data_IF_132426279444
#
_entry.id   IF_132426279444
#
_cell.length_a   1.000
_cell.length_b   1.000
_cell.length_c   1.000
_cell.angle_alpha   90.00
_cell.angle_beta   90.00
_cell.angle_gamma   90.00
#
_symmetry.space_group_name_H-M   'P 1'
#
loop_
_entity.id
_entity.type
_entity.pdbx_description
1 polymer ?
#
# COMPACT_ATOMS: atom_id res chain seq x y z
N UNK A 1 14.02 -0.60 23.30
CA UNK A 1 15.06 0.01 22.44
C UNK A 1 15.04 0.88 21.30
N UNK A 2 13.96 0.84 20.05
CA UNK A 2 13.35 0.96 19.39
C UNK A 2 11.88 2.17 20.24
N UNK A 3 11.72 1.90 21.52
CA UNK A 3 10.78 2.21 22.41
C UNK A 3 10.90 3.41 23.04
N UNK A 4 12.79 3.56 23.33
CA UNK A 4 13.26 4.57 24.40
C UNK A 4 14.01 5.23 23.24
N UNK A 5 13.74 4.83 21.79
CA UNK A 5 14.20 5.99 20.88
C UNK A 5 12.99 6.72 20.56
N UNK A 6 12.16 6.57 20.43
CA UNK A 6 10.88 6.69 20.33
C UNK A 6 10.85 8.10 20.50
N UNK A 7 10.54 7.76 22.61
CA UNK A 7 10.25 8.59 23.35
C UNK A 7 11.42 9.26 23.41
N UNK A 8 12.42 9.48 23.05
CA UNK A 8 13.40 10.58 22.65
C UNK A 8 13.10 11.69 21.14
N UNK A 9 12.51 11.15 20.55
CA UNK A 9 12.17 11.89 19.40
C UNK A 9 10.92 12.80 19.59
N UNK A 10 10.15 12.63 20.80
CA UNK A 10 9.32 13.29 21.57
C UNK A 10 9.56 14.48 21.69
N UNK A 11 10.67 14.77 22.52
CA UNK A 11 11.44 15.98 22.96
C UNK A 11 12.41 16.94 21.93
N UNK A 12 11.21 17.32 21.42
CA UNK A 12 11.56 18.51 20.96
C UNK A 12 13.07 19.42 20.55
N UNK A 13 14.05 18.93 20.75
CA UNK A 13 15.45 19.49 20.63
C UNK A 13 16.62 19.33 19.64
N UNK A 14 16.35 18.04 18.62
CA UNK A 14 16.97 17.51 18.05
C UNK A 14 16.77 17.13 16.34
N UNK A 15 15.30 17.74 16.00
CA UNK A 15 14.60 17.95 14.48
C UNK A 15 15.52 17.70 13.09
N UNK A 16 16.76 18.67 13.19
CA UNK A 16 17.50 18.85 12.34
C UNK A 16 18.19 17.95 12.42
N UNK A 17 19.12 17.28 13.32
CA UNK A 17 20.09 16.45 13.14
C UNK A 17 19.41 15.10 12.51
N UNK A 18 18.17 14.78 12.95
CA UNK A 18 17.64 13.87 12.46
C UNK A 18 17.11 13.76 11.18
N UNK A 19 16.20 14.72 10.29
CA UNK A 19 15.86 15.24 9.19
C UNK A 19 17.64 14.68 8.61
N UNK A 20 18.64 15.39 8.89
CA UNK A 20 20.03 15.21 7.93
C UNK A 20 20.58 13.86 7.91
N UNK A 21 19.91 12.86 9.03
CA UNK A 21 20.38 11.30 9.25
C UNK A 21 19.55 10.16 8.25
N UNK A 22 18.23 11.09 8.37
CA UNK A 22 17.19 10.22 7.41
C UNK A 22 17.51 10.87 6.05
N UNK A 23 17.75 11.81 6.08
CA UNK A 23 18.23 12.50 4.27
C UNK A 23 19.39 11.65 3.92
N UNK A 24 20.14 11.55 4.01
CA UNK A 24 21.83 10.69 4.52
C UNK A 24 21.38 9.17 4.13
N UNK A 25 20.39 8.41 5.36
CA UNK A 25 20.01 7.33 4.77
C UNK A 25 19.40 7.08 3.37
N UNK A 26 18.12 8.05 3.13
CA UNK A 26 18.30 8.06 1.36
C UNK A 26 18.77 8.33 0.67
N UNK A 27 19.95 9.25 0.88
CA UNK A 27 21.17 9.16 -0.09
C UNK A 27 21.98 7.84 0.17
N UNK A 28 22.10 7.65 0.73
CA UNK A 28 22.70 5.51 0.69
C UNK A 28 21.43 5.07 0.37
N UNK A 29 20.54 5.20 0.22
CA UNK A 29 19.41 4.19 -0.28
C UNK A 29 19.05 4.29 -2.10
N UNK A 30 19.42 5.33 -2.11
CA UNK A 30 19.99 6.08 -3.98
C UNK A 30 21.26 5.53 -4.42
N UNK A 31 22.42 5.36 -3.70
CA UNK A 31 23.13 4.65 -4.03
C UNK A 31 23.38 2.91 -3.77
N UNK A 32 22.51 2.53 -3.37
CA UNK A 32 22.21 0.88 -3.16
C UNK A 32 21.64 0.73 -3.75
N UNK A 33 20.67 1.81 -4.31
CA UNK A 33 20.14 1.23 -5.77
C UNK A 33 20.79 1.38 -7.07
N UNK A 34 21.68 2.14 -6.91
CA UNK A 34 22.55 2.03 -8.08
C UNK A 34 23.38 0.77 -8.09
N UNK A 35 23.86 0.16 -7.08
CA UNK A 35 25.16 -1.29 -6.77
C UNK A 35 24.07 -2.25 -6.95
N UNK A 36 22.42 -1.95 -6.90
CA UNK A 36 21.56 -3.08 -7.20
C UNK A 36 21.44 -3.01 -8.73
N UNK A 37 21.71 -2.26 -9.55
CA UNK A 37 21.24 -1.85 -11.00
C UNK A 37 23.00 -2.49 -11.46
N UNK A 38 24.34 -2.34 -11.11
CA UNK A 38 25.46 -2.42 -11.36
C UNK A 38 25.41 -4.22 -11.79
N UNK A 39 25.31 -5.04 -11.05
CA UNK A 39 25.24 -6.35 -11.22
C UNK A 39 24.15 -6.59 -12.24
N UNK A 40 23.12 -5.70 -13.23
CA UNK A 40 23.00 -6.35 -14.38
C UNK A 40 23.56 -5.93 -15.60
N UNK A 41 24.36 -6.56 -16.31
CA UNK A 41 25.10 -6.05 -17.43
C UNK A 41 23.87 -5.25 -18.54
N UNK A 42 25.03 -3.93 -18.31
CA UNK A 42 24.40 -2.63 -19.02
C UNK A 42 22.84 -2.97 -20.09
N UNK A 43 22.03 -3.06 -18.71
CA UNK A 43 20.63 -3.99 -19.31
C UNK A 43 19.54 -2.50 -20.42
N UNK A 44 20.38 -1.29 -19.86
CA UNK A 44 19.20 0.04 -20.82
C UNK A 44 20.06 -0.23 -22.05
N UNK A 45 21.18 -0.77 -22.86
CA UNK A 45 21.51 -0.42 -24.24
C UNK A 45 21.17 -2.14 -24.81
N UNK A 46 21.19 -2.92 -23.95
CA UNK A 46 20.30 -4.17 -24.70
C UNK A 46 18.95 -4.07 -24.60
N UNK A 47 18.24 -3.42 -23.81
CA UNK A 47 16.50 -3.61 -23.91
C UNK A 47 16.04 -2.74 -25.05
N UNK A 48 16.84 -1.72 -25.31
CA UNK A 48 16.13 -0.82 -26.38
C UNK A 48 16.79 -1.22 -27.95
N UNK A 49 18.18 -1.66 -27.93
CA UNK A 49 18.82 -1.99 -29.33
C UNK A 49 17.72 -2.84 -29.94
N UNK A 50 16.50 -3.27 -29.71
CA UNK A 50 16.08 -3.80 -30.64
C UNK A 50 14.10 -3.02 -30.99
N UNK A 51 14.18 -2.09 -30.10
CA UNK A 51 12.82 -1.62 -30.03
C UNK A 51 12.72 -0.59 -31.38
N UNK A 52 11.84 -0.74 -32.27
CA UNK A 52 11.31 0.51 -33.55
C UNK A 52 10.68 1.98 -32.47
N UNK A 53 10.73 2.60 -33.60
CA UNK A 53 10.08 3.92 -32.83
C UNK A 53 8.35 3.71 -32.30
N UNK A 54 8.00 2.91 -33.02
CA UNK A 54 6.63 2.33 -32.69
C UNK A 54 6.78 1.76 -31.26
N UNK A 55 7.99 1.03 -30.59
CA UNK A 55 7.68 0.07 -29.50
C UNK A 55 8.40 1.38 -28.47
N UNK A 56 9.16 2.46 -29.10
CA UNK A 56 9.45 3.16 -28.34
C UNK A 56 8.51 4.17 -27.56
N UNK A 57 7.60 4.84 -28.52
CA UNK A 57 6.64 5.57 -28.56
C UNK A 57 5.34 4.64 -27.49
N UNK A 58 5.32 3.76 -27.77
CA UNK A 58 4.29 2.90 -26.87
C UNK A 58 4.86 2.76 -25.15
N UNK A 59 5.88 2.58 -25.41
CA UNK A 59 7.06 2.28 -23.86
C UNK A 59 6.75 3.52 -23.44
N UNK A 60 6.93 4.72 -23.68
CA UNK A 60 6.86 6.39 -22.89
C UNK A 60 5.16 6.66 -23.10
N UNK A 61 4.30 6.11 -23.60
CA UNK A 61 2.83 5.89 -23.33
C UNK A 61 2.13 5.47 -22.13
N UNK A 62 3.06 4.17 -21.86
CA UNK A 62 2.74 3.02 -20.92
C UNK A 62 3.81 3.99 -19.50
N UNK A 63 4.31 4.41 -19.72
CA UNK A 63 5.40 5.44 -18.55
C UNK A 63 4.41 6.38 -17.95
N UNK A 64 3.86 7.16 -18.86
CA UNK A 64 2.71 8.69 -18.37
C UNK A 64 1.62 7.41 -17.68
N UNK A 65 1.05 6.80 -18.29
CA UNK A 65 -0.24 5.90 -18.07
C UNK A 65 0.23 5.41 -16.60
N UNK A 66 1.40 4.87 -16.32
CA UNK A 66 2.19 4.88 -15.01
C UNK A 66 1.75 5.92 -14.15
N UNK A 67 2.27 6.95 -14.37
CA UNK A 67 2.32 7.93 -13.66
C UNK A 67 0.55 8.77 -13.16
N UNK A 68 0.17 8.67 -14.24
CA UNK A 68 -1.47 9.44 -14.21
C UNK A 68 -2.04 8.12 -13.31
N UNK A 69 -1.97 6.51 -13.48
CA UNK A 69 -2.01 6.02 -12.65
C UNK A 69 -2.09 6.08 -10.72
N UNK A 70 -0.76 6.54 -10.68
CA UNK A 70 -0.66 6.54 -9.57
C UNK A 70 -0.54 8.06 -9.01
N UNK A 71 -0.84 9.04 -9.71
CA UNK A 71 -1.77 10.09 -9.62
C UNK A 71 -2.98 10.16 -8.95
N UNK A 72 -3.77 9.49 -9.71
CA UNK A 72 -5.17 9.28 -9.64
C UNK A 72 -5.83 8.40 -8.36
N UNK A 73 -4.68 7.33 -7.75
CA UNK A 73 -5.18 6.66 -6.95
C UNK A 73 -4.24 7.97 -5.60
N UNK A 74 -3.70 8.57 -5.80
CA UNK A 74 -3.21 9.33 -4.35
C UNK A 74 -4.36 10.25 -4.13
N UNK A 75 -4.71 10.89 -5.47
CA UNK A 75 -6.02 11.81 -5.60
C UNK A 75 -7.04 11.13 -4.85
N UNK A 76 -7.19 10.13 -5.02
CA UNK A 76 -8.90 9.31 -4.37
C UNK A 76 -8.35 9.15 -2.76
N UNK A 77 -7.49 9.10 -2.47
CA UNK A 77 -6.69 8.58 -1.04
C UNK A 77 -6.93 10.31 -0.75
N UNK A 78 -6.30 11.22 -1.03
CA UNK A 78 -7.10 12.83 -0.39
C UNK A 78 -8.55 13.00 -0.44
N UNK A 79 -9.12 12.93 -1.54
CA UNK A 79 -10.94 12.91 -1.20
C UNK A 79 -11.37 12.14 -0.25
N UNK A 80 -11.03 10.55 -0.24
CA UNK A 80 -11.67 9.71 0.72
C UNK A 80 -11.61 10.46 2.49
N UNK A 81 -10.07 11.31 2.57
CA UNK A 81 -9.60 11.81 3.85
C UNK A 81 -10.75 12.94 4.03
N UNK A 82 -10.76 13.91 2.98
CA UNK A 82 -11.59 15.31 3.45
C UNK A 82 -13.22 14.71 3.59
N UNK A 83 -13.80 13.54 2.92
CA UNK A 83 -14.97 13.07 3.03
C UNK A 83 -14.88 12.48 4.22
N UNK A 84 -14.32 11.55 4.76
CA UNK A 84 -14.02 11.36 6.17
C UNK A 84 -14.01 12.08 6.98
N UNK A 85 -13.14 13.44 7.16
CA UNK A 85 -12.84 14.93 7.85
C UNK A 85 -14.23 15.44 8.02
N UNK A 86 -15.04 15.39 6.99
CA UNK A 86 -16.08 16.07 6.74
C UNK A 86 -17.60 15.42 7.63
N UNK A 87 -17.23 13.76 7.61
CA UNK A 87 -18.00 13.00 8.80
C UNK A 87 -17.97 13.09 10.05
N UNK A 88 -16.53 13.52 10.37
CA UNK A 88 -16.76 13.00 11.81
C UNK A 88 -16.90 14.59 12.40
N UNK A 89 -16.47 15.53 11.93
CA UNK A 89 -16.29 17.00 12.25
C UNK A 89 -18.09 17.18 12.77
N UNK A 90 -19.01 16.85 11.49
CA UNK A 90 -20.11 16.87 11.63
C UNK A 90 -21.06 15.45 12.61
N UNK A 91 -20.55 14.53 12.69
CA UNK A 91 -20.59 14.03 13.98
C UNK A 91 -20.19 14.39 15.17
N UNK A 92 -19.41 15.08 15.35
CA UNK A 92 -19.44 15.47 16.68
C UNK A 92 -20.12 17.01 16.86
N UNK A 93 -20.51 17.73 16.01
CA UNK A 93 -21.45 19.06 16.09
C UNK A 93 -22.73 18.22 16.65
N UNK A 94 -23.76 17.05 16.26
CA UNK A 94 -24.44 16.64 16.29
C UNK A 94 -24.62 15.97 17.61
N UNK A 95 -23.62 15.35 18.10
CA UNK A 95 -23.20 14.82 19.47
C UNK A 95 -23.18 15.67 20.53
N UNK A 96 -22.66 17.12 20.09
CA UNK A 96 -22.78 18.54 21.37
C UNK A 96 -24.06 18.78 21.41
N UNK A 97 -24.58 18.92 20.50
CA UNK A 97 -26.18 19.81 20.68
C UNK A 97 -27.25 18.35 21.38
N UNK A 98 -26.88 16.86 20.85
CA UNK A 98 -27.81 15.95 22.02
C UNK A 98 -27.64 16.00 23.00
N UNK A 99 -25.90 16.01 23.54
CA UNK A 99 -25.36 15.73 25.04
C UNK A 99 -25.97 17.45 25.91
N UNK A 100 -26.03 18.86 25.16
CA UNK A 100 -26.72 20.03 26.07
C UNK A 100 -28.20 20.09 25.63
N UNK A 101 -28.92 19.44 25.23
CA UNK A 101 -30.14 18.89 25.11
C UNK A 101 -30.42 17.88 26.16
N UNK A 102 -29.50 17.28 26.93
CA UNK A 102 -29.95 16.12 27.27
C UNK A 102 -29.78 16.84 29.20
N UNK A 103 -28.67 17.25 28.87
CA UNK A 103 -27.82 17.92 30.26
C UNK A 103 -29.23 18.81 30.51
N UNK A 104 -30.00 20.20 29.93
CA UNK A 104 -30.56 20.77 29.81
C UNK A 104 -32.00 20.62 30.70
N UNK A 105 -31.99 19.03 30.41
CA UNK A 105 -33.25 18.45 30.74
C UNK A 105 -33.43 17.88 32.13
N UNK A 106 -32.18 17.32 32.18
CA UNK A 106 -31.58 16.89 33.75
C UNK A 106 -31.12 17.67 34.88
N UNK A 107 -31.03 19.05 34.73
CA UNK A 107 -30.94 20.33 35.36
C UNK A 107 -32.06 20.71 35.59
N UNK A 108 -33.20 20.59 34.25
CA UNK A 108 -34.85 20.86 34.81
C UNK A 108 -35.53 19.44 35.79
N UNK A 109 -35.05 18.78 35.37
CA UNK A 109 -35.64 17.37 36.59
C UNK A 109 -34.81 17.04 37.62
N UNK A 110 -33.80 17.15 38.35
CA UNK A 110 -33.12 17.02 38.88
C UNK A 110 -32.83 18.48 40.20
N UNK A 111 -33.03 19.47 39.62
CA UNK A 111 -32.78 20.42 40.79
C UNK A 111 -33.77 21.94 40.66
N UNK A 112 -34.56 22.02 39.31
CA UNK A 112 -35.63 22.77 39.59
C UNK A 112 -36.79 22.18 39.86
N UNK A 113 -37.30 20.78 40.33
CA UNK A 113 -38.35 20.05 40.34
C UNK A 113 -38.09 19.48 41.80
N UNK A 114 -37.21 19.33 42.43
CA UNK A 114 -36.88 18.67 43.94
C UNK A 114 -36.68 19.55 44.82
N UNK A 115 -36.60 20.90 44.18
CA UNK A 115 -36.14 22.39 45.41
C UNK A 115 -37.48 23.08 45.90
N UNK A 116 -38.76 21.99 45.32
CA UNK A 116 -39.99 22.71 45.40
C UNK A 116 -39.90 24.79 45.58
N UNK A 117 -39.25 24.94 44.63
CA UNK A 117 -39.22 26.47 44.15
C UNK A 117 -40.71 26.05 43.11
N UNK A 118 -41.65 26.52 43.94
CA UNK A 118 -43.19 26.79 43.10
C UNK A 118 -42.86 27.97 41.83
N UNK A 119 -42.85 27.31 41.08
CA UNK A 119 -42.59 27.99 39.49
C UNK A 119 -43.89 28.03 39.45
N UNK A 120 -44.83 28.87 39.35
CA UNK A 120 -46.12 29.15 38.87
C UNK A 120 -46.14 28.22 37.53
N UNK A 121 -47.82 27.86 37.76
CA UNK A 121 -47.91 27.09 36.44
C UNK A 121 -47.76 27.79 34.91
N UNK A 122 -47.94 28.80 35.20
CA UNK A 122 -47.35 29.88 34.07
C UNK A 122 -46.22 30.03 33.28
N UNK A 123 -45.19 29.91 34.50
CA UNK A 123 -43.89 29.53 34.45
C UNK A 123 -43.18 28.17 33.61
N UNK A 124 -43.49 26.85 34.33
CA UNK A 124 -43.23 25.47 33.53
C UNK A 124 -43.70 26.03 31.73
N UNK A 125 -44.89 26.30 31.77
CA UNK A 125 -45.21 26.07 30.31
C UNK A 125 -44.55 26.90 29.17
N UNK A 126 -43.79 28.20 30.08
CA UNK A 126 -43.03 29.28 29.37
C UNK A 126 -41.86 28.70 29.34
N UNK A 127 -41.06 27.78 30.45
CA UNK A 127 -39.54 27.15 30.52
C UNK A 127 -39.91 25.81 29.06
N UNK A 128 -41.22 25.16 29.04
CA UNK A 128 -41.37 23.96 28.18
C UNK A 128 -41.11 25.18 26.78
N UNK A 129 -42.07 26.30 26.35
CA UNK A 129 -41.95 26.83 25.51
C UNK A 129 -40.67 26.95 25.12
N UNK A 130 -39.84 27.72 25.62
CA UNK A 130 -38.01 28.19 25.66
C UNK A 130 -37.54 26.99 25.62
N UNK A 131 -37.73 25.61 25.77
CA UNK A 131 -37.16 24.95 25.57
C UNK A 131 -37.22 24.20 24.30
N UNK A 132 -38.78 24.19 23.79
CA UNK A 132 -38.98 23.99 22.49
C UNK A 132 -38.45 25.29 21.16
N UNK A 133 -38.63 26.31 21.45
CA UNK A 133 -37.95 27.36 21.12
C UNK A 133 -36.81 27.14 21.34
N UNK A 134 -36.30 26.94 21.60
CA UNK A 134 -34.52 26.90 21.60
C UNK A 134 -34.15 25.81 20.70
N UNK A 135 -35.15 24.18 20.72
CA UNK A 135 -34.54 22.88 19.99
C UNK A 135 -35.23 23.76 18.92
N UNK A 136 -35.94 24.50 18.68
CA UNK A 136 -36.33 25.11 17.15
C UNK A 136 -35.57 25.92 16.86
N UNK A 137 -34.88 26.53 17.19
CA UNK A 137 -33.75 27.74 16.91
C UNK A 137 -32.59 27.05 16.58
N UNK A 138 -32.08 25.71 17.27
CA UNK A 138 -30.28 25.15 16.71
C UNK A 138 -31.45 24.21 16.09
N UNK A 139 -32.72 23.46 15.59
CA UNK A 139 -33.12 22.78 14.61
C UNK A 139 -32.94 23.53 13.35
N UNK A 140 -33.55 24.97 13.57
CA UNK A 140 -33.50 26.37 12.47
C UNK A 140 -32.09 26.50 12.00
N UNK A 141 -31.01 26.49 13.19
CA UNK A 141 -29.61 26.58 12.53
C UNK A 141 -28.94 25.48 11.92
N UNK A 142 -29.23 24.43 12.67
CA UNK A 142 -28.90 23.16 11.48
C UNK A 142 -29.42 23.10 9.92
N UNK A 143 -30.63 23.30 10.23
CA UNK A 143 -31.57 22.97 8.42
C UNK A 143 -30.36 23.85 7.45
N UNK A 144 -29.97 25.07 7.43
CA UNK A 144 -29.52 25.16 6.42
C UNK A 144 -27.69 25.00 6.63
N UNK A 145 -27.17 24.01 7.18
CA UNK A 145 -25.75 23.40 7.54
C UNK A 145 -26.01 22.19 6.63
N UNK A 146 -27.68 21.59 6.62
CA UNK A 146 -27.68 20.41 6.32
C UNK A 146 -27.42 19.89 4.24
N UNK A 147 -27.93 21.22 3.61
CA UNK A 147 -28.10 20.93 2.40
C UNK A 147 -26.78 21.32 1.89
N UNK A 148 -26.11 22.48 2.61
CA UNK A 148 -24.68 22.68 2.47
C UNK A 148 -23.32 21.61 2.34
N UNK A 149 -23.77 21.07 3.31
CA UNK A 149 -22.88 19.78 3.89
C UNK A 149 -23.19 18.53 2.31
N UNK A 150 -24.77 18.15 2.23
CA UNK A 150 -24.73 17.33 1.43
C UNK A 150 -24.67 18.18 -0.14
N UNK A 151 -24.47 19.23 -0.43
CA UNK A 151 -23.89 19.62 -1.58
C UNK A 151 -22.46 19.50 -1.75
N UNK A 152 -21.90 19.95 -1.20
CA UNK A 152 -20.21 19.38 -0.52
C UNK A 152 -19.56 18.21 -0.51
N UNK A 153 -20.38 17.28 0.41
CA UNK A 153 -20.04 15.97 0.23
C UNK A 153 -20.19 14.99 -1.04
N UNK A 154 -21.47 15.45 -1.58
CA UNK A 154 -22.18 14.65 -2.80
C UNK A 154 -20.76 15.29 -3.91
N UNK A 155 -20.47 16.45 -4.31
CA UNK A 155 -19.42 16.61 -4.96
C UNK A 155 -17.98 16.23 -5.21
N UNK A 156 -17.39 15.91 -3.57
CA UNK A 156 -16.60 14.70 -2.92
C UNK A 156 -16.39 13.84 -3.75
N UNK A 157 -17.87 12.92 -3.45
CA UNK A 157 -17.77 11.89 -3.71
C UNK A 157 -18.28 11.38 -5.40
N UNK A 158 -18.62 12.56 -6.17
CA UNK A 158 -18.96 11.93 -7.64
C UNK A 158 -17.23 12.44 -7.67
N UNK A 159 -16.19 13.42 -7.70
CA UNK A 159 -15.25 13.43 -8.01
C UNK A 159 -14.26 11.91 -7.25
N UNK A 160 -14.69 11.42 -6.05
CA UNK A 160 -13.80 10.16 -5.99
C UNK A 160 -14.67 9.27 -7.10
N UNK A 161 -15.68 9.19 -7.25
CA UNK A 161 -15.97 8.62 -8.42
C UNK A 161 -15.60 8.15 -9.73
N UNK A 162 -15.46 9.68 -10.33
CA UNK A 162 -14.63 10.21 -11.72
C UNK A 162 -13.22 9.71 -11.34
N UNK A 163 -12.62 10.07 -10.56
CA UNK A 163 -11.31 9.53 -10.53
C UNK A 163 -11.33 8.16 -10.33
N UNK A 164 -12.07 7.49 -10.05
CA UNK A 164 -12.21 5.96 -9.89
C UNK A 164 -12.50 5.35 -11.37
N UNK A 165 -13.08 5.93 -12.23
CA UNK A 165 -13.59 5.69 -13.45
C UNK A 165 -12.17 6.14 -14.40
N UNK A 166 -11.70 7.10 -13.89
CA UNK A 166 -10.54 7.57 -14.71
C UNK A 166 -9.38 6.35 -14.20
N UNK A 167 -9.31 6.03 -13.04
CA UNK A 167 -8.19 4.93 -13.20
C UNK A 167 -8.46 3.47 -13.71
N UNK A 168 -9.59 3.10 -13.58
CA UNK A 168 -9.95 1.74 -14.74
C UNK A 168 -9.30 1.93 -15.50
N UNK A 169 -9.91 2.97 -16.62
CA UNK A 169 -9.39 3.70 -17.78
C UNK A 169 -7.51 3.61 -18.19
N UNK A 170 -7.43 4.10 -17.31
CA UNK A 170 -5.98 4.30 -17.54
C UNK A 170 -4.97 2.56 -17.30
N UNK A 171 -5.73 2.21 -16.31
CA UNK A 171 -5.08 0.75 -16.09
C UNK A 171 -4.95 -0.14 -17.16
N UNK A 172 -6.72 -0.01 -17.91
CA UNK A 172 -7.13 -1.02 -18.45
C UNK A 172 -6.27 -0.48 -20.35
N UNK A 173 -5.65 0.73 -20.27
CA UNK A 173 -5.47 1.07 -21.40
C UNK A 173 -3.52 0.72 -21.17
N UNK A 174 -3.18 1.03 -20.41
CA UNK A 174 -1.79 0.64 -19.60
C UNK A 174 -1.58 -1.20 -19.86
N UNK A 175 -2.54 -1.76 -19.32
CA UNK A 175 -2.38 -3.03 -19.79
C UNK A 175 -2.37 -3.43 -21.12
N UNK A 176 -3.53 -2.67 -21.92
CA UNK A 176 -3.43 -3.55 -23.58
C UNK A 176 -2.47 -2.66 -24.09
N UNK A 177 -1.47 -1.39 -23.81
CA UNK A 177 -0.35 -0.83 -24.16
C UNK A 177 0.95 -1.71 -24.13
N UNK A 178 1.06 -2.42 -22.77
CA UNK A 178 1.93 -3.17 -22.26
C UNK A 178 2.15 -4.50 -23.24
N UNK A 179 0.61 -5.03 -22.86
CA UNK A 179 0.22 -6.39 -23.99
C UNK A 179 0.61 -6.26 -25.92
N UNK A 180 0.31 -4.94 -26.18
CA UNK A 180 0.95 -4.32 -27.43
C UNK A 180 2.07 -4.81 -27.58
N UNK A 181 2.94 -3.64 -27.04
CA UNK A 181 4.24 -3.66 -27.01
C UNK A 181 5.00 -5.05 -26.84
N UNK A 182 4.51 -5.94 -26.01
CA UNK A 182 5.52 -7.61 -25.56
C UNK A 182 4.97 -8.05 -26.58
N UNK A 183 2.99 -7.88 -26.84
CA UNK A 183 3.32 -9.32 -28.29
C UNK A 183 4.40 -8.89 -29.93
N UNK A 184 4.29 -7.54 -30.04
CA UNK A 184 5.45 -7.01 -31.46
C UNK A 184 6.59 -7.43 -30.75
N UNK A 185 7.21 -7.03 -29.79
CA UNK A 185 8.86 -7.55 -29.27
C UNK A 185 8.83 -9.11 -29.24
N UNK A 186 7.94 -10.06 -28.46
CA UNK A 186 7.94 -11.65 -28.58
C UNK A 186 7.82 -11.96 -29.93
N UNK A 187 7.06 -11.68 -30.82
CA UNK A 187 7.08 -12.13 -32.54
C UNK A 187 8.19 -12.21 -32.90
N UNK A 188 9.35 -10.77 -32.56
CA UNK A 188 10.58 -10.80 -33.59
C UNK A 188 11.94 -11.35 -32.54
N UNK A 189 11.43 -12.47 -31.81
CA UNK A 189 13.24 -12.38 -30.64
C UNK A 189 12.64 -13.74 -30.26
N UNK A 190 14.20 -14.05 -29.59
CA UNK A 190 15.25 -15.28 -28.72
C UNK A 190 15.35 -14.82 -27.15
N UNK A 191 15.85 -16.19 -26.86
CA UNK A 191 15.06 -16.42 -25.43
C UNK A 191 15.61 -15.57 -24.36
N UNK A 192 16.71 -14.87 -24.73
CA UNK A 192 17.50 -13.66 -24.08
C UNK A 192 16.55 -12.45 -23.66
N UNK A 193 15.58 -12.43 -24.16
CA UNK A 193 14.60 -11.25 -24.39
C UNK A 193 13.07 -11.10 -22.93
N UNK A 194 13.06 -12.40 -22.35
CA UNK A 194 12.45 -12.65 -21.44
C UNK A 194 12.87 -11.69 -20.10
N UNK A 195 14.29 -11.32 -20.25
CA UNK A 195 14.90 -10.49 -19.19
C UNK A 195 14.92 -9.37 -18.79
N UNK A 196 14.62 -9.09 -20.78
CA UNK A 196 14.45 -7.07 -20.65
C UNK A 196 12.91 -6.92 -20.28
N UNK A 197 11.82 -7.75 -20.34
CA UNK A 197 10.67 -7.43 -20.12
C UNK A 197 10.27 -7.24 -18.49
N UNK A 198 10.98 -8.39 -18.26
CA UNK A 198 10.88 -8.37 -16.60
C UNK A 198 11.33 -6.74 -15.63
N UNK A 199 12.36 -6.29 -16.44
CA UNK A 199 13.60 -5.15 -16.43
C UNK A 199 12.04 -3.96 -16.14
N UNK A 200 11.27 -4.09 -17.28
CA UNK A 200 10.63 -2.81 -17.55
C UNK A 200 9.71 -2.20 -16.80
N UNK A 201 9.06 -3.89 -15.97
CA UNK A 201 8.36 -3.90 -14.88
C UNK A 201 8.76 -3.49 -13.65
N UNK A 202 10.05 -3.73 -13.02
CA UNK A 202 10.96 -3.63 -12.34
C UNK A 202 10.62 -1.83 -11.98
N UNK A 203 11.30 -0.91 -13.40
CA UNK A 203 11.58 0.43 -13.51
C UNK A 203 10.46 0.82 -13.06
N UNK A 204 9.40 0.77 -13.58
CA UNK A 204 7.42 1.11 -13.43
C UNK A 204 7.21 1.15 -11.63
N UNK A 205 7.60 -0.33 -10.91
CA UNK A 205 7.58 -0.32 -9.83
C UNK A 205 8.47 -0.07 -8.86
N UNK A 206 9.33 0.95 -9.60
CA UNK A 206 10.86 1.99 -8.62
C UNK A 206 9.41 3.30 -8.93
N UNK A 207 9.45 3.23 -9.77
CA UNK A 207 9.33 4.93 -10.20
C UNK A 207 7.88 5.44 -9.32
N UNK A 208 6.88 4.34 -9.50
CA UNK A 208 5.59 4.23 -8.73
C UNK A 208 6.03 4.30 -6.84
N UNK A 209 6.92 3.62 -6.34
CA UNK A 209 7.45 3.75 -5.24
C UNK A 209 8.25 5.08 -4.69
N UNK A 210 8.62 5.28 -5.50
CA UNK A 210 9.49 6.60 -5.50
C UNK A 210 8.27 8.19 -5.29
N UNK A 211 7.63 7.82 -6.17
CA UNK A 211 6.50 9.24 -6.33
C UNK A 211 5.58 9.05 -5.25
N UNK A 212 5.43 7.68 -5.03
CA UNK A 212 4.61 7.47 -3.72
C UNK A 212 4.95 8.11 -2.37
N UNK A 213 6.55 8.14 -1.94
CA UNK A 213 7.53 8.30 -0.98
C UNK A 213 7.12 10.22 -0.88
N UNK A 214 7.61 10.70 -2.27
CA UNK A 214 7.70 12.00 -2.41
C UNK A 214 6.30 12.58 -1.67
N UNK A 215 4.89 12.21 -1.70
CA UNK A 215 4.04 12.40 -1.69
C UNK A 215 3.48 12.81 -0.42
N UNK A 216 3.80 11.32 0.13
CA UNK A 216 3.84 11.14 1.62
C UNK A 216 4.38 11.78 2.39
N UNK A 217 5.70 12.38 1.99
CA UNK A 217 6.77 13.65 2.83
C UNK A 217 6.28 14.91 2.61
N UNK A 218 5.13 14.93 1.53
CA UNK A 218 4.91 16.59 1.32
C UNK A 218 3.33 16.41 2.23
N UNK A 219 2.65 15.54 2.30
CA UNK A 219 1.59 15.57 3.17
C UNK A 219 1.89 16.18 4.58
N UNK A 220 2.71 15.18 5.38
CA UNK A 220 3.29 14.83 6.64
C UNK A 220 4.04 14.16 7.28
N UNK A 221 5.10 15.04 6.92
CA UNK A 221 6.85 14.70 7.23
C UNK A 221 7.20 13.88 8.59
N UNK A 222 6.27 14.23 9.99
CA UNK A 222 6.10 13.34 10.81
C UNK A 222 5.86 12.08 10.57
N UNK A 223 4.51 11.85 10.28
CA UNK A 223 4.39 10.33 10.09
C UNK A 223 5.12 9.16 9.02
N UNK A 224 5.24 10.30 7.97
CA UNK A 224 6.39 9.48 7.04
C UNK A 224 7.77 8.87 7.48
N UNK A 225 8.14 9.61 7.92
CA UNK A 225 9.87 9.40 8.47
C UNK A 225 9.46 8.29 9.55
N UNK A 226 8.44 8.03 10.41
CA UNK A 226 8.40 6.98 11.32
C UNK A 226 7.93 5.51 10.15
N UNK A 227 6.92 5.85 8.88
CA UNK A 227 7.49 4.78 8.23
C UNK A 227 7.79 4.54 7.33
N UNK A 228 9.35 5.27 6.69
CA UNK A 228 10.16 5.32 6.58
C UNK A 228 10.71 4.00 6.84
N UNK A 229 11.38 4.36 8.04
CA UNK A 229 12.18 3.31 8.95
C UNK A 229 11.70 2.04 8.86
N UNK A 230 10.50 2.01 8.15
CA UNK A 230 10.08 0.06 7.86
C UNK A 230 10.37 -0.75 6.89
N UNK A 231 10.93 0.40 5.50
CA UNK A 231 11.50 0.29 4.27
C UNK A 231 12.15 -0.75 4.47
N UNK A 232 13.66 -0.23 5.19
CA UNK A 232 14.64 -1.21 5.43
C UNK A 232 14.15 -2.14 5.59
N UNK A 233 13.50 -2.67 6.93
CA UNK A 233 13.68 -3.83 7.20
C UNK A 233 12.74 -4.60 6.40
N UNK A 234 11.66 -4.69 5.44
CA UNK A 234 11.30 -4.99 4.56
C UNK A 234 12.40 -5.38 3.31
N UNK A 235 12.91 -4.64 3.17
CA UNK A 235 14.06 -4.61 1.82
C UNK A 235 14.77 -6.24 2.67
N UNK A 236 15.39 -5.42 3.08
CA UNK A 236 16.67 -6.57 3.66
C UNK A 236 16.02 -8.40 4.63
N UNK A 237 14.86 -7.94 4.61
CA UNK A 237 14.34 -9.51 4.90
C UNK A 237 13.76 -9.90 3.72
N UNK A 238 13.40 -9.15 2.57
CA UNK A 238 13.03 -9.76 1.20
C UNK A 238 14.42 -10.40 0.64
N UNK A 239 15.70 -9.53 0.37
CA UNK A 239 16.38 -10.31 -0.28
C UNK A 239 16.88 -11.12 0.53
N UNK A 240 16.98 -11.52 1.72
CA UNK A 240 17.38 -12.86 2.56
C UNK A 240 16.44 -13.90 2.05
N UNK A 241 14.98 -13.92 2.20
CA UNK A 241 14.34 -14.55 1.86
C UNK A 241 14.57 -15.04 -0.04
N UNK A 242 14.89 -13.98 -0.53
CA UNK A 242 15.05 -14.09 -1.82
C UNK A 242 16.15 -15.18 -2.46
N UNK A 243 17.51 -14.97 -1.37
CA UNK A 243 18.45 -15.73 -1.67
C UNK A 243 18.14 -17.14 -1.32
N UNK A 244 17.21 -17.41 -0.19
CA UNK A 244 17.00 -18.79 0.65
C UNK A 244 16.03 -19.28 -1.16
N UNK A 245 15.43 -19.02 -1.54
CA UNK A 245 14.33 -19.22 -2.90
C UNK A 245 14.84 -19.38 -3.61
N UNK A 246 16.15 -18.54 -4.10
CA UNK A 246 16.76 -18.51 -6.02
C UNK A 246 18.01 -19.85 -5.09
N UNK A 247 18.48 -20.11 -3.85
CA UNK A 247 18.96 -20.86 -3.85
C UNK A 247 18.68 -22.43 -3.83
N UNK A 248 17.13 -22.71 -3.54
CA UNK A 248 16.45 -23.99 -3.46
C UNK A 248 15.88 -23.53 -4.78
N UNK A 249 16.17 -22.70 -5.27
CA UNK A 249 15.43 -22.93 -7.09
C UNK A 249 16.48 -23.69 -7.94
N UNK A 250 17.64 -23.21 -7.74
CA UNK A 250 18.45 -23.47 -9.01
C UNK A 250 18.64 -25.01 -8.13
N UNK A 251 18.88 -25.01 -7.01
CA UNK A 251 19.13 -26.90 -7.15
C UNK A 251 17.78 -27.34 -7.22
N UNK A 252 16.40 -27.38 -7.10
CA UNK A 252 15.31 -27.90 -8.25
C UNK A 252 15.56 -27.83 -9.41
N UNK A 253 16.43 -26.57 -10.23
CA UNK A 253 15.81 -26.70 -11.74
C UNK A 253 17.36 -27.80 -12.04
N UNK A 254 18.54 -28.04 -11.06
CA UNK A 254 19.73 -28.60 -11.37
C UNK A 254 19.20 -30.17 -11.07
N UNK A 255 18.24 -30.65 -10.38
CA UNK A 255 17.91 -32.16 -9.97
C UNK A 255 16.51 -32.27 -11.38
N UNK A 256 16.21 -31.57 -11.66
CA UNK A 256 14.80 -31.68 -12.53
C UNK A 256 15.76 -31.80 -14.16
N UNK A 257 16.80 -31.06 -14.14
CA UNK A 257 17.91 -31.25 -15.54
C UNK A 257 18.40 -32.68 -15.96
N UNK A 258 18.27 -32.97 -14.74
CA UNK A 258 19.23 -34.78 -14.12
C UNK A 258 18.71 -35.84 -14.98
N UNK A 259 16.99 -35.49 -13.93
CA UNK A 259 16.11 -36.44 -14.14
C UNK A 259 15.67 -36.50 -16.26
N UNK A 260 15.94 -35.21 -16.50
CA UNK A 260 15.53 -35.10 -18.12
C UNK A 260 16.67 -35.43 -18.57
N UNK A 261 17.99 -35.14 -18.15
CA UNK A 261 18.90 -36.24 -19.32
C UNK A 261 18.89 -37.38 -19.25
N UNK A 262 18.69 -38.14 -17.94
CA UNK A 262 18.20 -39.78 -18.18
C UNK A 262 16.88 -39.84 -18.86
N UNK A 263 16.08 -39.44 -19.09
CA UNK A 263 15.10 -39.71 -19.96
C UNK A 263 15.33 -39.42 -21.15
N UNK A 264 15.83 -38.52 -21.62
CA UNK A 264 16.80 -38.23 -22.98
C UNK A 264 17.21 -39.58 -23.50
N UNK A 265 18.26 -40.11 -22.81
CA UNK A 265 18.93 -41.02 -23.13
C UNK A 265 18.49 -42.13 -23.25
N UNK A 266 17.47 -42.70 -21.91
CA UNK A 266 16.33 -43.63 -22.84
C UNK A 266 15.72 -43.94 -23.41
N UNK A 267 15.10 -42.38 -23.90
CA UNK A 267 14.14 -42.29 -25.25
C UNK A 267 14.73 -42.50 -26.64
N UNK A 268 16.53 -41.79 -26.46
CA UNK A 268 17.00 -41.71 -27.61
C UNK A 268 17.26 -43.26 -27.91
N UNK A 269 17.63 -43.88 -26.91
CA UNK A 269 18.17 -45.39 -26.97
C UNK A 269 17.51 -45.92 -26.40
N UNK A 270 15.81 -46.35 -27.24
CA UNK A 270 15.02 -47.26 -26.36
C UNK A 270 15.60 -48.49 -26.71
N UNK A 271 15.46 -48.92 -28.06
CA UNK A 271 15.99 -50.08 -28.87
C UNK A 271 16.90 -50.84 -27.85
N UNK A 272 18.44 -50.12 -27.34
CA UNK A 272 19.10 -50.76 -27.24
C UNK A 272 18.85 -50.65 -25.21
N UNK A 273 18.07 -49.56 -24.62
CA UNK A 273 17.93 -50.56 -23.26
C UNK A 273 16.70 -51.41 -22.72
N UNK A 274 15.66 -51.73 -23.87
CA UNK A 274 15.16 -52.93 -24.12
C UNK A 274 16.02 -54.14 -24.46
N UNK A 275 16.62 -54.36 -25.13
CA UNK A 275 17.11 -55.13 -25.79
C UNK A 275 18.63 -55.78 -24.81
N UNK A 276 19.10 -55.00 -23.76
CA UNK A 276 19.56 -55.10 -22.20
C UNK A 276 18.63 -55.68 -21.62
N UNK A 277 17.20 -55.79 -21.47
CA UNK A 277 16.82 -55.24 -20.38
C UNK A 277 16.54 -54.51 -19.30
N UNK A 278 17.02 -53.13 -19.51
CA UNK A 278 17.21 -52.55 -18.55
C UNK A 278 16.83 -51.49 -18.54
N UNK A 279 15.01 -51.52 -18.34
CA UNK A 279 14.31 -50.66 -18.41
C UNK A 279 13.85 -50.79 -16.47
N UNK A 280 13.74 -51.41 -16.03
CA UNK A 280 13.66 -51.21 -14.33
C UNK A 280 14.87 -50.43 -13.77
N UNK A 281 16.44 -50.63 -14.02
CA UNK A 281 17.51 -49.55 -13.50
C UNK A 281 17.38 -48.10 -13.82
N UNK A 282 17.01 -48.08 -15.23
CA UNK A 282 16.72 -46.41 -15.58
C UNK A 282 15.69 -45.94 -14.69
N UNK A 283 14.24 -46.58 -15.08
CA UNK A 283 13.62 -45.97 -13.88
C UNK A 283 14.08 -46.11 -12.70
N UNK A 284 14.42 -46.97 -11.69
CA UNK A 284 14.99 -46.39 -10.54
C UNK A 284 16.21 -45.25 -10.52
N UNK A 285 16.88 -44.92 -11.27
CA UNK A 285 17.42 -43.82 -11.52
C UNK A 285 16.86 -42.61 -11.74
N UNK A 286 15.92 -43.04 -12.98
CA UNK A 286 14.92 -41.46 -12.25
C UNK A 286 13.81 -41.12 -11.50
N UNK A 287 13.47 -42.19 -11.10
CA UNK A 287 12.89 -42.04 -9.56
C UNK A 287 13.66 -41.59 -7.94
N UNK A 288 14.76 -41.69 -8.36
CA UNK A 288 16.21 -41.11 -7.24
C UNK A 288 15.92 -39.64 -7.59
N UNK A 289 16.37 -38.75 -8.96
CA UNK A 289 16.70 -37.65 -9.01
C UNK A 289 15.22 -36.70 -8.79
N UNK A 290 13.94 -37.34 -9.15
CA UNK A 290 12.81 -37.28 -8.85
C UNK A 290 12.50 -37.01 -7.61
N UNK A 291 12.74 -37.60 -6.34
CA UNK A 291 12.74 -37.78 -4.76
C UNK A 291 13.44 -36.50 -4.44
N UNK A 292 14.65 -36.48 -5.06
CA UNK A 292 15.83 -35.07 -4.48
C UNK A 292 14.97 -33.74 -4.93
N UNK A 293 14.03 -33.71 -6.45
CA UNK A 293 13.67 -32.84 -6.93
C UNK A 293 12.32 -32.45 -5.59
N UNK A 294 11.62 -33.25 -5.53
CA UNK A 294 10.96 -32.69 -4.70
C UNK A 294 11.07 -32.27 -3.49
N UNK A 295 11.45 -32.58 -2.11
CA UNK A 295 12.63 -32.51 -1.24
C UNK A 295 12.89 -30.76 -1.47
N UNK A 296 13.75 -30.84 -2.61
CA UNK A 296 13.93 -28.96 -2.94
C UNK A 296 12.85 -28.32 -3.08
N UNK A 297 11.69 -28.84 -3.82
CA UNK A 297 10.41 -27.75 -3.69
C UNK A 297 9.51 -27.63 -2.41
N UNK A 298 9.54 -28.79 -1.74
CA UNK A 298 8.95 -28.81 -0.59
C UNK A 298 9.58 -27.67 0.26
N UNK A 299 10.92 -27.67 0.53
CA UNK A 299 11.94 -26.31 0.65
C UNK A 299 11.75 -25.30 0.38
N UNK A 300 11.87 -25.21 -0.99
CA UNK A 300 11.84 -23.56 -1.31
C UNK A 300 10.13 -23.02 -1.13
N UNK A 301 8.84 -24.41 -1.43
CA UNK A 301 7.64 -23.44 -1.29
C UNK A 301 7.88 -23.23 0.56
N UNK A 302 8.13 -23.94 1.61
CA UNK A 302 8.25 -23.88 2.66
C UNK A 302 8.51 -22.25 2.84
N UNK A 303 9.85 -21.99 2.51
CA UNK A 303 10.63 -20.50 2.39
C UNK A 303 9.57 -19.69 2.00
N UNK A 304 8.76 -19.55 0.55
CA UNK A 304 8.23 -18.99 0.13
C UNK A 304 6.82 -18.83 0.98
N UNK A 305 6.74 -19.53 1.98
CA UNK A 305 5.07 -19.55 2.74
C UNK A 305 5.62 -18.62 4.17
N UNK A 306 6.87 -19.43 4.50
CA UNK A 306 7.06 -17.95 5.65
C UNK A 306 7.74 -16.71 4.95
N UNK A 307 7.74 -16.80 3.90
CA UNK A 307 7.98 -14.77 3.26
C UNK A 307 6.90 -14.48 3.40
N UNK A 308 5.76 -14.98 2.97
CA UNK A 308 5.00 -14.40 2.93
C UNK A 308 4.08 -14.14 4.10
N UNK A 309 3.77 -15.21 5.26
CA UNK A 309 3.68 -14.85 6.36
C UNK A 309 4.73 -13.58 7.21
N UNK A 310 5.51 -13.60 7.00
CA UNK A 310 6.47 -12.35 7.15
C UNK A 310 6.15 -10.88 6.64
N UNK A 311 5.84 -10.86 5.15
CA UNK A 311 5.30 -9.80 4.50
C UNK A 311 4.16 -9.54 5.78
N UNK A 312 2.88 -10.70 5.54
CA UNK A 312 1.57 -10.21 6.49
C UNK A 312 1.88 -9.40 7.80
N UNK A 313 2.62 -10.17 8.78
CA UNK A 313 2.94 -9.82 9.87
C UNK A 313 3.44 -8.20 10.15
N UNK A 314 4.54 -7.95 9.37
CA UNK A 314 4.63 -6.30 9.50
C UNK A 314 3.77 -5.81 8.96
N UNK A 315 2.08 -6.17 7.36
CA UNK A 315 1.59 -5.34 7.10
C UNK A 315 0.89 -4.70 8.40
N UNK A 316 0.74 -5.93 9.18
CA UNK A 316 -0.42 -5.60 10.17
C UNK A 316 0.46 -5.01 11.59
N UNK A 317 1.43 -5.10 11.40
CA UNK A 317 2.40 -4.18 12.86
C UNK A 317 2.98 -2.66 12.09
N UNK A 318 2.53 -2.09 10.77
CA UNK A 318 2.59 -1.03 10.48
C UNK A 318 1.87 -0.51 10.18
N UNK A 319 0.24 -0.76 10.13
CA UNK A 319 -1.31 -0.52 10.49
C UNK A 319 -1.43 0.21 11.75
N UNK A 320 -1.14 -1.39 12.79
CA UNK A 320 -0.86 -0.62 14.42
C UNK A 320 -0.19 0.31 14.98
N UNK A 321 1.50 0.68 14.57
CA UNK A 321 2.13 1.64 14.78
C UNK A 321 1.56 3.24 13.70
N UNK A 322 1.02 2.88 12.67
CA UNK A 322 0.48 3.96 12.14
C UNK A 322 -0.70 4.44 12.78
N UNK A 323 -1.94 3.85 12.91
CA UNK A 323 -3.25 4.09 13.51
C UNK A 323 -2.39 4.68 15.31
N UNK A 324 -1.61 4.20 16.06
CA UNK A 324 -1.17 4.23 17.06
C UNK A 324 -0.82 5.87 17.27
N UNK A 325 0.87 6.43 16.65
CA UNK A 325 0.94 7.69 16.05
C UNK A 325 0.03 8.55 15.94
N UNK A 326 -0.55 8.14 14.76
CA UNK A 326 -1.59 8.91 14.02
C UNK A 326 -2.51 9.41 15.30
N UNK A 327 -3.50 8.64 15.79
CA UNK A 327 -4.00 9.22 17.20
C UNK A 327 -2.88 10.15 18.15
N UNK A 328 -2.11 9.82 18.19
CA UNK A 328 -1.31 10.74 19.42
C UNK A 328 -0.59 12.20 18.61
N UNK A 329 -0.89 12.10 17.61
CA UNK A 329 -0.64 13.34 16.79
C UNK A 329 -1.95 14.22 16.37
N UNK A 330 -3.09 13.74 16.38
CA UNK A 330 -4.48 14.02 16.34
C UNK A 330 -4.10 14.69 17.40
N UNK A 331 -4.40 14.70 19.05
CA UNK A 331 -4.61 14.93 19.95
C UNK A 331 -3.31 15.54 20.92
N UNK A 332 -1.91 15.46 20.30
CA UNK A 332 -1.41 16.73 20.80
C UNK A 332 -1.54 18.15 20.23
N UNK A 333 -2.71 18.40 19.09
CA UNK A 333 -3.02 19.40 18.75
C UNK A 333 -1.68 20.73 18.23
N UNK A 334 -0.53 20.46 17.96
CA UNK A 334 0.67 20.38 17.50
C UNK A 334 0.28 21.50 16.08
N UNK A 335 -0.70 20.73 14.77
CA UNK A 335 -1.31 20.40 13.61
C UNK A 335 -2.65 21.23 13.76
N UNK A 336 -2.97 22.42 13.39
CA UNK A 336 -3.95 22.66 13.31
C UNK A 336 -4.72 22.39 11.59
N UNK A 337 -4.32 21.30 11.01
CA UNK A 337 -4.10 20.69 9.95
C UNK A 337 -4.28 19.10 9.56
N UNK A 338 -3.99 18.15 10.25
CA UNK A 338 -3.68 16.95 10.59
C UNK A 338 -5.47 16.35 10.81
N UNK A 339 -5.59 16.86 9.58
CA UNK A 339 -7.28 15.88 9.94
C UNK A 339 -7.39 14.21 9.55
N UNK A 340 -8.70 13.86 10.07
CA UNK A 340 -8.42 12.24 9.82
C UNK A 340 -7.79 11.83 8.56
N UNK A 341 -8.25 12.85 7.84
CA UNK A 341 -7.86 12.30 6.32
C UNK A 341 -5.99 12.37 6.24
N UNK A 342 -5.33 12.84 6.87
CA UNK A 342 -3.93 12.59 6.96
C UNK A 342 -3.24 11.49 7.51
N UNK A 343 -3.84 10.58 8.39
CA UNK A 343 -3.20 9.28 9.19
C UNK A 343 -3.74 8.03 8.46
N UNK A 344 -5.20 8.20 7.64
CA UNK A 344 -5.36 7.61 6.22
C UNK A 344 -4.89 7.76 4.85
N UNK A 345 -4.05 8.60 4.81
CA UNK A 345 -2.83 8.41 3.52
C UNK A 345 -1.71 8.01 3.93
#
# INVERSE_FOLDING_TARGET
MIFSFIEHIANGSQYYCITQHCLQIYLDYTCFLEDLIEHVPNPAQLSFRFADRIDLLLITITLCLILGHAACLLAKVILFGQIAGLFVTTSFSVDCDNQYQNLASTIINNTVCPLGIDLNPLNYDRLQKLCHYHNKTVSSSLSPLTPLFRQNVMHLVYLFFGFSILMFLCASLEYICWTIATKRQTSRMSVLLFQSLIQRVIIGLILMMVFSIIISFILNWQLSLIMSCIIPIVVVSSLMFAKLITKETKKQLSTYSNAGQIAQEVFSSLRTVLSFNGSKYQQKQYEKELKLNEWSTVRKNAAFGAYNGWLFLISFLVYSIGFTFGSILMFSGTHRTLTISDILI
#
